data_IF_490442727895
#
_entry.id   IF_490442727895
#
_cell.length_a   1.000
_cell.length_b   1.000
_cell.length_c   1.000
_cell.angle_alpha   90.00
_cell.angle_beta   90.00
_cell.angle_gamma   90.00
#
_symmetry.space_group_name_H-M   'P 1'
#
loop_
_entity.id
_entity.type
_entity.pdbx_description
1 polymer ?
#
# COMPACT_ATOMS: atom_id res chain seq x y z
N UNK A 1 -26.68 9.40 21.75
CA UNK A 1 -24.88 9.37 21.71
C UNK A 1 -24.86 10.46 23.62
N UNK A 2 -24.56 10.55 24.42
CA UNK A 2 -24.69 11.31 25.48
C UNK A 2 -23.34 12.38 25.32
N UNK A 3 -23.66 13.51 25.88
CA UNK A 3 -22.56 14.51 26.04
C UNK A 3 -22.02 15.13 26.86
N UNK A 4 -20.63 15.19 27.65
CA UNK A 4 -19.91 15.22 28.60
C UNK A 4 -18.87 16.48 28.36
N UNK A 5 -18.46 16.94 29.35
CA UNK A 5 -17.22 18.17 29.27
C UNK A 5 -16.30 17.65 30.22
N UNK A 6 -15.34 17.91 30.31
CA UNK A 6 -14.17 17.96 31.52
C UNK A 6 -13.23 18.80 31.06
N UNK A 7 -12.68 19.93 32.16
CA UNK A 7 -11.50 20.41 32.46
C UNK A 7 -10.54 20.39 32.75
N UNK A 8 -10.60 19.54 33.27
CA UNK A 8 -8.82 18.67 33.96
C UNK A 8 -8.73 16.97 33.69
N UNK A 9 -7.22 17.06 33.95
CA UNK A 9 -7.12 15.86 33.30
C UNK A 9 -7.64 14.52 35.07
N UNK A 10 -7.84 14.80 35.63
CA UNK A 10 -8.75 13.70 37.06
C UNK A 10 -9.99 14.01 36.31
N UNK A 11 -10.81 15.04 36.13
CA UNK A 11 -12.42 14.74 35.57
C UNK A 11 -12.39 13.91 34.05
N UNK A 12 -11.54 14.30 33.45
CA UNK A 12 -11.27 13.34 31.92
C UNK A 12 -11.00 11.90 32.40
N UNK A 13 -10.16 11.81 33.47
CA UNK A 13 -9.89 10.50 33.99
C UNK A 13 -11.35 9.71 34.69
N UNK A 14 -11.60 10.25 35.82
CA UNK A 14 -12.84 9.88 35.69
C UNK A 14 -13.61 9.51 34.90
N UNK A 15 -14.41 9.88 33.86
CA UNK A 15 -15.09 9.91 33.10
C UNK A 15 -15.02 8.91 32.18
N UNK A 16 -13.85 9.17 31.38
CA UNK A 16 -13.07 8.00 31.02
C UNK A 16 -13.44 6.62 31.79
N UNK A 17 -13.17 6.57 33.09
CA UNK A 17 -13.28 4.95 33.83
C UNK A 17 -14.74 5.11 33.96
N UNK A 18 -15.45 5.33 33.45
CA UNK A 18 -16.86 4.78 33.23
C UNK A 18 -17.01 4.50 32.47
N UNK A 19 -16.65 4.35 31.38
CA UNK A 19 -16.90 3.19 29.78
C UNK A 19 -16.01 2.34 30.14
N UNK A 20 -16.58 1.12 29.79
CA UNK A 20 -15.68 -0.39 30.03
C UNK A 20 -15.20 -0.99 28.70
N UNK A 21 -14.67 -1.80 28.90
CA UNK A 21 -13.22 -1.66 27.76
C UNK A 21 -13.79 -2.48 26.86
N UNK A 22 -14.73 -2.27 26.40
CA UNK A 22 -15.02 -2.45 24.79
C UNK A 22 -15.67 -1.59 24.33
N UNK A 23 -15.13 -0.67 24.08
CA UNK A 23 -15.29 0.79 23.25
C UNK A 23 -13.80 1.15 22.70
N UNK A 24 -14.29 2.33 21.48
CA UNK A 24 -13.36 2.71 21.23
C UNK A 24 -13.04 4.07 21.15
N UNK A 25 -11.93 4.92 20.34
CA UNK A 25 -11.58 6.05 20.66
C UNK A 25 -11.28 6.72 19.52
N UNK A 26 -12.10 8.09 18.76
CA UNK A 26 -11.73 8.84 17.96
C UNK A 26 -11.38 10.50 18.50
N UNK A 27 -10.52 10.62 18.27
CA UNK A 27 -9.90 12.48 18.76
C UNK A 27 -10.57 13.71 17.80
N UNK A 28 -10.49 14.18 17.73
CA UNK A 28 -10.99 15.22 16.82
C UNK A 28 -10.63 16.54 17.44
N UNK A 29 -10.01 17.56 16.51
CA UNK A 29 -9.72 19.10 16.89
C UNK A 29 -10.65 20.22 16.98
N UNK A 30 -11.88 19.77 15.82
CA UNK A 30 -13.38 20.07 15.64
C UNK A 30 -14.11 18.71 15.64
N UNK A 31 -15.42 19.65 15.99
CA UNK A 31 -16.64 18.80 15.48
C UNK A 31 -17.31 18.90 14.39
N UNK A 32 -17.70 18.10 13.58
CA UNK A 32 -17.94 17.52 12.15
C UNK A 32 -19.60 17.12 12.61
N UNK A 33 -21.04 18.19 11.80
CA UNK A 33 -21.93 17.91 11.99
C UNK A 33 -23.33 18.58 13.08
N UNK A 34 -23.94 18.00 13.51
CA UNK A 34 -24.60 18.65 14.34
C UNK A 34 -24.45 18.41 15.64
N UNK A 35 -24.79 19.41 16.70
CA UNK A 35 -24.53 18.74 18.46
C UNK A 35 -25.38 17.86 18.50
N UNK A 36 -24.46 16.45 18.83
CA UNK A 36 -25.09 15.08 19.25
C UNK A 36 -25.74 14.35 18.27
N UNK A 37 -25.36 14.90 17.02
CA UNK A 37 -25.35 14.29 15.85
C UNK A 37 -23.82 14.69 14.61
N UNK A 38 -22.87 13.37 15.36
CA UNK A 38 -21.77 13.76 14.65
C UNK A 38 -21.41 12.93 12.80
N UNK A 39 -20.85 13.67 12.51
CA UNK A 39 -20.60 13.39 10.51
C UNK A 39 -19.45 13.06 10.51
N UNK A 40 -18.72 11.69 10.49
CA UNK A 40 -17.39 11.30 10.44
C UNK A 40 -17.77 10.48 9.03
N UNK A 41 -17.30 10.96 8.01
CA UNK A 41 -17.00 10.27 6.93
C UNK A 41 -15.48 9.54 6.54
N UNK A 42 -15.54 9.15 5.34
CA UNK A 42 -14.25 8.31 4.68
C UNK A 42 -13.62 9.79 4.13
N UNK A 43 -12.25 9.37 3.82
CA UNK A 43 -11.60 9.64 3.12
C UNK A 43 -11.98 9.53 1.27
N UNK A 44 -12.43 8.52 0.98
CA UNK A 44 -13.13 8.56 -0.41
C UNK A 44 -14.57 9.48 -0.40
N UNK A 45 -15.06 9.60 0.40
CA UNK A 45 -16.39 10.30 0.34
C UNK A 45 -15.87 12.24 0.66
N UNK A 46 -14.69 12.03 0.90
CA UNK A 46 -14.16 13.15 1.01
C UNK A 46 -13.85 14.39 -0.61
N UNK A 47 -12.69 12.87 -1.15
CA UNK A 47 -11.83 13.12 -2.00
C UNK A 47 -11.46 12.31 -3.49
N UNK A 48 -12.54 11.06 -3.09
CA UNK A 48 -13.07 10.80 -4.24
C UNK A 48 -11.71 9.15 -4.09
N UNK A 49 -12.15 8.18 -5.08
CA UNK A 49 -11.56 7.60 -5.25
C UNK A 49 -10.85 6.92 -6.56
N UNK A 50 -9.68 7.21 -6.77
CA UNK A 50 -9.19 6.47 -7.81
C UNK A 50 -8.50 5.31 -8.06
N UNK A 51 -9.47 4.33 -8.91
CA UNK A 51 -9.27 3.08 -8.76
C UNK A 51 -7.88 2.25 -9.70
N UNK A 52 -6.85 2.95 -10.32
CA UNK A 52 -5.89 2.67 -10.65
C UNK A 52 -4.93 2.64 -9.49
N UNK A 53 -4.95 3.67 -8.71
CA UNK A 53 -4.07 3.68 -7.59
C UNK A 53 -5.17 3.30 -6.36
N UNK A 54 -5.60 2.96 -6.40
CA UNK A 54 -6.54 1.68 -5.16
C UNK A 54 -6.20 0.21 -5.70
N UNK A 55 -5.84 0.18 -6.97
CA UNK A 55 -5.16 -1.38 -7.37
C UNK A 55 -3.86 -1.48 -6.92
N UNK A 56 -3.04 -0.42 -7.15
CA UNK A 56 -1.53 -0.64 -6.72
C UNK A 56 -1.51 -0.30 -5.14
N UNK A 57 -2.33 0.27 -4.84
CA UNK A 57 -2.35 0.20 -3.18
C UNK A 57 -2.31 -1.13 -2.67
N UNK A 58 -3.85 -2.28 -3.22
CA UNK A 58 -4.05 -3.07 -2.41
C UNK A 58 -2.90 -4.21 -3.01
N UNK A 59 -2.15 -4.23 -4.13
CA UNK A 59 -0.89 -4.91 -4.61
C UNK A 59 -0.22 -4.26 -3.40
N UNK A 60 0.63 -3.62 -3.15
CA UNK A 60 1.57 -3.14 -2.14
C UNK A 60 1.34 -3.56 -0.88
N UNK A 61 0.16 -3.58 0.03
CA UNK A 61 -0.43 -3.53 1.26
C UNK A 61 -0.25 -5.49 1.37
N UNK A 62 -0.84 -6.64 0.37
CA UNK A 62 -0.63 -7.30 0.07
C UNK A 62 0.98 -8.01 0.18
N UNK A 63 1.57 -7.25 -0.55
CA UNK A 63 3.02 -7.68 -0.40
C UNK A 63 3.70 -7.47 0.32
N UNK A 64 3.51 -6.33 1.98
CA UNK A 64 3.83 -6.00 2.96
C UNK A 64 2.60 -7.02 4.12
N UNK A 65 1.59 -7.55 3.89
CA UNK A 65 1.18 -8.54 4.83
C UNK A 65 1.88 -9.76 5.05
N UNK A 66 2.51 -10.09 2.89
CA UNK A 66 2.94 -11.47 3.28
C UNK A 66 4.40 -11.22 4.05
N UNK A 67 4.94 -10.56 3.54
CA UNK A 67 6.67 -10.18 4.04
C UNK A 67 6.81 -10.84 5.90
N UNK A 68 5.62 -9.67 6.42
CA UNK A 68 5.69 -9.72 7.86
C UNK A 68 4.44 -10.03 8.70
N UNK A 69 3.46 -10.44 7.92
CA UNK A 69 1.82 -10.66 9.25
C UNK A 69 1.67 -12.04 7.93
N UNK A 70 2.34 -13.17 7.79
CA UNK A 70 1.44 -14.16 7.09
C UNK A 70 -0.54 -14.30 7.39
N UNK A 71 -0.46 -14.27 8.52
CA UNK A 71 -2.02 -14.67 9.12
C UNK A 71 -3.10 -13.88 8.44
N UNK A 72 -2.95 -12.41 8.11
CA UNK A 72 -3.06 -11.75 7.35
C UNK A 72 -3.64 -11.08 5.30
N UNK A 73 -2.35 -12.25 4.96
CA UNK A 73 -1.94 -11.79 3.39
C UNK A 73 -3.45 -11.86 3.06
N UNK A 74 -4.44 -12.64 2.75
CA UNK A 74 -5.18 -12.90 1.97
C UNK A 74 -6.78 -12.30 2.65
N UNK A 75 -6.39 -11.55 3.33
CA UNK A 75 -7.62 -10.43 3.78
C UNK A 75 -7.66 -9.30 3.36
N UNK A 76 -8.61 -8.77 2.37
CA UNK A 76 -8.62 -7.88 1.69
C UNK A 76 -9.20 -6.47 3.14
N UNK A 77 -9.92 -6.89 3.84
CA UNK A 77 -9.71 -5.50 4.61
C UNK A 77 -9.20 -5.14 5.47
N UNK A 78 -7.92 -6.06 5.49
CA UNK A 78 -7.00 -5.75 6.54
C UNK A 78 -5.69 -4.92 5.53
N UNK A 79 -5.99 -5.52 4.23
CA UNK A 79 -4.95 -4.77 3.16
C UNK A 79 -5.22 -3.50 2.83
N UNK A 80 -6.42 -3.41 2.94
CA UNK A 80 -7.65 -1.68 2.83
C UNK A 80 -7.02 -0.96 3.97
N UNK A 81 -7.39 -1.27 5.04
CA UNK A 81 -7.21 -0.98 6.59
C UNK A 81 -5.82 -0.62 6.44
N UNK A 82 -5.35 -1.24 6.31
CA UNK A 82 -3.37 -1.17 6.75
C UNK A 82 -2.87 0.28 6.03
N UNK A 83 -3.04 0.25 5.00
CA UNK A 83 -2.80 1.65 4.17
C UNK A 83 -3.30 2.69 4.68
N UNK A 84 -4.67 2.28 4.75
CA UNK A 84 -5.25 3.74 5.08
C UNK A 84 -4.88 4.50 6.38
N UNK A 85 -4.27 3.48 6.96
CA UNK A 85 -3.61 3.66 8.96
C UNK A 85 -2.08 4.61 7.92
N UNK A 86 -1.12 4.48 7.09
CA UNK A 86 -0.32 4.72 6.30
C UNK A 86 -0.76 6.22 6.10
N UNK A 87 -1.89 6.51 5.61
CA UNK A 87 -2.17 8.07 5.32
C UNK A 87 -2.58 8.20 3.72
N UNK A 88 -3.08 7.05 3.59
CA UNK A 88 -3.62 6.57 2.28
C UNK A 88 -5.10 6.81 2.08
N UNK A 89 -5.94 6.46 0.91
CA UNK A 89 -7.17 7.19 1.30
C UNK A 89 -8.14 5.65 1.11
N UNK A 90 -9.19 5.60 1.74
CA UNK A 90 -10.17 4.41 2.10
C UNK A 90 -11.47 4.41 2.28
N UNK A 91 -12.01 3.29 2.09
CA UNK A 91 -13.70 3.40 2.58
C UNK A 91 -13.18 3.57 4.41
N UNK A 92 -12.16 3.72 5.31
CA UNK A 92 -12.18 3.34 6.96
C UNK A 92 -11.98 4.63 7.00
N UNK A 93 -12.75 4.16 8.54
CA UNK A 93 -12.25 5.53 9.37
C UNK A 93 -10.84 4.94 10.47
N UNK A 94 -10.19 6.25 11.04
CA UNK A 94 -9.34 5.31 12.09
C UNK A 94 -9.98 5.80 13.05
N UNK A 95 -9.67 4.82 14.26
CA UNK A 95 -10.16 4.76 15.63
C UNK A 95 -9.04 4.22 16.31
N UNK A 96 -9.28 4.15 17.64
CA UNK A 96 -8.21 3.75 18.43
C UNK A 96 -8.74 3.07 19.90
N UNK A 97 -7.87 1.90 20.19
CA UNK A 97 -8.12 1.25 21.76
C UNK A 97 -7.38 2.41 22.86
N UNK A 98 -7.11 3.09 23.01
CA UNK A 98 -6.22 3.99 23.59
C UNK A 98 -7.10 5.31 23.57
N UNK A 99 -7.38 5.48 24.63
CA UNK A 99 -8.33 7.07 24.94
C UNK A 99 -6.86 8.52 24.88
N UNK A 100 -5.52 7.88 25.11
CA UNK A 100 -4.14 8.86 25.13
C UNK A 100 -4.32 8.90 23.52
N UNK A 101 -3.77 8.11 23.08
CA UNK A 101 -4.11 8.33 21.30
C UNK A 101 -4.78 9.14 20.66
N UNK A 102 -5.92 9.08 21.27
CA UNK A 102 -7.20 9.88 21.25
C UNK A 102 -7.39 11.29 21.67
N UNK A 103 -6.81 11.29 22.83
CA UNK A 103 -6.35 12.88 23.44
C UNK A 103 -5.37 13.89 22.49
N UNK A 104 -4.46 12.83 22.19
CA UNK A 104 -3.23 13.28 21.52
C UNK A 104 -3.70 14.33 19.68
N UNK A 105 -4.83 12.90 19.35
CA UNK A 105 -4.87 13.57 18.00
C UNK A 105 -6.70 14.63 18.02
N UNK A 106 -7.10 14.93 19.06
CA UNK A 106 -8.09 15.35 19.83
C UNK A 106 -7.55 17.25 20.02
N UNK A 107 -5.99 17.05 20.39
CA UNK A 107 -5.25 18.62 20.45
C UNK A 107 -4.26 18.55 19.75
N UNK A 108 -4.01 18.14 18.17
CA UNK A 108 -2.75 18.11 17.84
C UNK A 108 -3.80 18.44 16.13
N UNK A 109 -3.03 19.50 15.22
CA UNK A 109 -3.70 19.85 13.89
C UNK A 109 -2.53 19.44 13.24
N UNK A 110 -2.87 18.52 11.88
CA UNK A 110 -2.30 17.74 11.03
C UNK A 110 -2.43 19.07 10.10
N UNK A 111 -0.94 18.97 9.48
CA UNK A 111 -0.32 20.32 8.48
C UNK A 111 0.34 19.45 7.35
N UNK A 112 0.50 19.16 6.04
CA UNK A 112 1.19 18.81 5.20
C UNK A 112 1.66 19.52 3.93
N UNK A 113 3.19 20.01 3.73
CA UNK A 113 3.66 20.67 2.74
C UNK A 113 4.17 19.35 1.96
N UNK A 114 4.56 20.19 0.77
CA UNK A 114 4.80 19.26 -0.67
C UNK A 114 6.19 20.19 -0.48
N UNK A 115 7.50 18.89 -0.41
CA UNK A 115 8.90 19.26 -0.51
C UNK A 115 9.24 18.91 -1.90
N UNK A 116 10.60 19.73 -2.43
CA UNK A 116 11.28 19.10 -3.16
C UNK A 116 12.67 19.01 -2.72
N UNK A 117 13.16 17.92 -3.48
CA UNK A 117 14.32 17.85 -2.25
C UNK A 117 15.32 17.63 -3.51
N UNK A 118 16.78 17.86 -3.74
CA UNK A 118 17.98 17.62 -4.10
C UNK A 118 18.35 16.04 -3.72
N UNK A 119 18.84 15.12 -4.33
CA UNK A 119 19.37 14.26 -4.13
C UNK A 119 20.37 13.73 -5.58
N UNK A 120 21.41 12.87 -5.09
CA UNK A 120 21.62 12.05 -6.44
C UNK A 120 21.61 10.22 -5.92
N UNK A 121 21.59 9.89 -7.51
CA UNK A 121 21.18 8.45 -7.48
C UNK A 121 22.78 7.66 -7.37
N UNK A 122 22.75 6.25 -7.05
CA UNK A 122 23.62 5.22 -6.94
C UNK A 122 24.62 5.55 -7.85
N UNK A 123 24.91 6.35 -8.85
CA UNK A 123 26.01 6.96 -9.58
C UNK A 123 26.35 8.23 -10.10
N UNK A 124 25.74 8.77 -8.67
CA UNK A 124 25.90 10.31 -8.52
C UNK A 124 25.32 10.93 -9.24
N UNK A 125 24.33 10.85 -10.26
CA UNK A 125 23.47 11.60 -11.01
C UNK A 125 22.55 12.12 -10.42
N UNK A 126 22.06 13.12 -10.26
CA UNK A 126 21.62 14.27 -9.74
C UNK A 126 20.19 14.24 -10.48
N UNK A 127 18.83 13.96 -9.17
CA UNK A 127 17.72 13.73 -9.57
C UNK A 127 17.24 14.41 -8.58
N UNK A 128 15.65 15.28 -8.59
CA UNK A 128 14.78 15.92 -7.58
C UNK A 128 13.77 14.63 -6.83
N UNK A 129 13.30 14.56 -5.50
CA UNK A 129 12.82 13.83 -4.96
C UNK A 129 11.54 14.75 -4.26
N UNK A 130 10.41 14.99 -4.99
CA UNK A 130 8.88 15.49 -4.02
C UNK A 130 8.33 14.36 -3.37
N UNK A 131 8.52 14.55 -2.37
CA UNK A 131 7.84 14.24 -1.04
C UNK A 131 6.02 14.87 -0.42
N UNK A 132 5.98 14.31 0.53
CA UNK A 132 4.67 14.82 1.02
C UNK A 132 4.85 14.74 2.50
N UNK A 133 5.57 15.85 3.05
CA UNK A 133 6.16 16.57 4.48
C UNK A 133 5.40 16.50 5.31
N UNK A 134 4.49 15.89 6.13
CA UNK A 134 3.44 15.94 7.25
C UNK A 134 4.41 16.49 8.72
N UNK A 135 3.43 16.81 9.29
CA UNK A 135 3.74 17.33 10.70
C UNK A 135 2.41 17.41 11.25
N UNK A 136 1.96 17.40 12.81
CA UNK A 136 1.06 17.43 13.88
C UNK A 136 1.47 18.84 15.50
N UNK A 137 0.70 19.77 15.01
CA UNK A 137 1.73 20.60 16.05
C UNK A 137 0.33 21.20 17.28
N UNK A 138 0.40 21.23 18.52
CA UNK A 138 -0.16 21.43 19.50
C UNK A 138 -0.83 22.44 18.92
N UNK A 139 -2.82 22.62 19.67
CA UNK A 139 -3.42 24.03 19.01
C UNK A 139 -4.56 24.41 20.43
N UNK A 140 -4.80 25.57 20.45
CA UNK A 140 -5.12 25.83 21.42
C UNK A 140 -6.68 26.14 21.36
N UNK A 141 -7.47 25.77 22.18
CA UNK A 141 -9.13 25.54 21.92
C UNK A 141 -9.82 24.14 22.27
N UNK A 142 -10.63 23.79 21.60
CA UNK A 142 -11.36 22.62 22.68
C UNK A 142 -11.21 21.21 20.97
N UNK A 143 -10.77 20.42 22.14
CA UNK A 143 -10.77 19.25 21.40
C UNK A 143 -12.27 18.38 21.88
N UNK A 144 -12.29 17.32 21.12
CA UNK A 144 -13.59 15.95 20.70
C UNK A 144 -13.02 14.97 20.93
N UNK A 145 -13.57 14.32 21.75
CA UNK A 145 -13.24 12.39 22.10
C UNK A 145 -14.52 12.01 21.63
N UNK A 146 -14.38 11.16 20.61
CA UNK A 146 -15.54 10.56 20.94
C UNK A 146 -15.59 8.97 21.18
N UNK A 147 -16.68 8.70 22.02
CA UNK A 147 -16.39 7.03 22.41
C UNK A 147 -17.23 6.38 21.66
N UNK A 148 -16.92 5.57 20.86
CA UNK A 148 -17.76 4.40 20.23
C UNK A 148 -17.82 3.00 20.67
N UNK A 149 -18.84 2.34 20.40
CA UNK A 149 -19.11 1.00 21.05
C UNK A 149 -18.58 -0.29 19.94
N UNK A 150 -17.53 -1.11 20.16
CA UNK A 150 -17.07 -1.90 20.02
C UNK A 150 -18.14 -2.76 19.08
N UNK A 151 -19.00 -3.10 19.56
CA UNK A 151 -19.98 -4.22 19.48
C UNK A 151 -20.86 -3.72 18.08
N UNK A 152 -21.33 -2.48 18.32
CA UNK A 152 -21.81 -2.01 17.23
C UNK A 152 -21.17 -1.77 15.69
N UNK A 153 -19.83 -1.06 16.08
CA UNK A 153 -19.01 -0.56 15.48
C UNK A 153 -18.72 -2.27 14.52
N UNK A 154 -18.56 -3.33 15.03
CA UNK A 154 -18.79 -4.51 14.35
C UNK A 154 -19.47 -4.77 13.60
N UNK A 155 -20.49 -4.43 13.69
CA UNK A 155 -21.65 -4.88 12.78
C UNK A 155 -21.84 -3.96 11.30
N UNK A 156 -20.96 -2.78 11.96
CA UNK A 156 -20.42 -2.22 10.49
C UNK A 156 -19.17 -2.99 9.52
N UNK A 157 -18.40 -3.37 10.46
CA UNK A 157 -17.06 -4.06 10.03
C UNK A 157 -15.96 -3.30 10.47
N UNK A 158 -15.44 -3.91 11.03
CA UNK A 158 -14.09 -3.68 12.50
C UNK A 158 -12.76 -4.74 12.10
N UNK A 159 -12.04 -3.20 11.98
CA UNK A 159 -10.11 -4.25 12.23
C UNK A 159 -9.22 -3.90 13.06
N UNK A 160 -8.64 -4.81 13.58
CA UNK A 160 -8.25 -4.63 14.32
C UNK A 160 -6.44 -4.48 13.78
N UNK A 161 -6.17 -3.18 13.91
CA UNK A 161 -4.46 -3.18 13.22
C UNK A 161 -3.54 -3.51 14.10
N UNK A 162 -3.74 -3.16 15.40
CA UNK A 162 -3.10 -3.35 16.64
C UNK A 162 -2.43 -5.23 16.93
N UNK A 163 -3.00 -5.91 15.97
CA UNK A 163 -2.75 -7.47 16.33
C UNK A 163 -1.28 -7.24 15.12
N UNK A 164 -0.85 -6.35 14.61
CA UNK A 164 -0.45 -6.24 13.20
C UNK A 164 1.17 -6.10 13.76
N UNK A 165 1.64 -7.00 14.98
CA UNK A 165 2.71 -6.89 15.46
C UNK A 165 3.79 -7.48 14.62
N UNK A 166 5.00 -6.79 14.37
CA UNK A 166 6.72 -7.35 14.28
C UNK A 166 7.39 -7.34 15.32
N UNK A 167 8.08 -8.86 15.48
CA UNK A 167 8.93 -9.22 16.53
C UNK A 167 9.87 -7.69 16.74
N UNK A 168 10.43 -7.50 18.08
CA UNK A 168 11.73 -6.61 17.89
C UNK A 168 11.02 -5.16 17.74
N UNK A 169 10.36 -5.19 16.74
CA UNK A 169 10.01 -3.63 16.03
C UNK A 169 8.57 -2.76 17.24
N UNK A 170 8.25 -1.40 16.48
CA UNK A 170 6.80 -0.93 16.90
C UNK A 170 6.53 -0.29 16.00
N UNK A 171 5.49 -0.95 14.89
CA UNK A 171 4.99 -0.69 13.75
C UNK A 171 3.78 0.50 14.37
N UNK A 172 3.66 1.45 13.53
CA UNK A 172 2.68 2.47 13.62
C UNK A 172 1.04 1.60 14.38
N UNK A 173 0.43 0.93 13.75
CA UNK A 173 -0.51 0.06 13.79
C UNK A 173 -0.52 -0.29 15.40
N UNK A 174 0.48 -0.75 16.06
CA UNK A 174 0.65 -0.79 17.77
C UNK A 174 0.41 0.28 17.94
N UNK A 175 1.74 1.50 18.01
CA UNK A 175 2.05 2.70 18.68
C UNK A 175 0.64 3.39 18.89
N UNK A 176 -0.42 2.93 17.91
CA UNK A 176 -1.14 3.96 18.12
C UNK A 176 -2.53 3.18 18.59
N UNK A 177 -2.23 2.06 18.35
CA UNK A 177 -3.32 1.12 19.08
C UNK A 177 -4.34 0.96 18.40
N UNK A 178 -4.07 0.61 17.07
CA UNK A 178 -4.81 1.26 15.66
C UNK A 178 -6.76 0.16 15.33
N UNK A 179 -7.21 0.67 15.22
CA UNK A 179 -8.50 -0.09 14.63
C UNK A 179 -9.01 0.58 13.54
N UNK A 180 -9.56 0.20 12.67
CA UNK A 180 -10.37 0.91 11.62
C UNK A 180 -11.38 0.59 11.40
N UNK A 181 -12.81 1.60 11.24
CA UNK A 181 -14.10 1.15 11.28
C UNK A 181 -14.58 1.45 10.10
N UNK A 182 -15.13 -0.03 8.94
CA UNK A 182 -15.56 0.13 7.94
C UNK A 182 -15.06 -1.45 7.14
N UNK A 183 -15.78 -1.44 6.12
CA UNK A 183 -16.21 -0.22 5.15
C UNK A 183 -17.01 0.54 5.07
N UNK A 184 -16.70 1.86 4.82
CA UNK A 184 -18.41 2.38 5.35
C UNK A 184 -18.28 3.00 3.78
N UNK A 185 -20.11 3.30 3.35
CA UNK A 185 -20.61 3.82 2.43
C UNK A 185 -21.51 5.05 2.20
N UNK A 186 -21.16 5.72 3.70
CA UNK A 186 -21.95 6.86 4.68
C UNK A 186 -20.77 6.98 5.85
N UNK A 187 -21.47 8.05 6.54
CA UNK A 187 -21.01 8.35 7.60
C UNK A 187 -20.82 7.28 8.80
N UNK A 188 -19.89 6.96 9.62
CA UNK A 188 -19.96 6.42 10.85
C UNK A 188 -21.67 6.01 11.46
N UNK A 189 -22.67 5.20 11.57
CA UNK A 189 -23.68 5.00 12.10
C UNK A 189 -24.33 5.50 13.42
N UNK A 190 -25.23 6.22 13.29
CA UNK A 190 -25.48 7.34 14.84
C UNK A 190 -25.14 6.21 16.77
N UNK A 191 -25.68 4.96 16.22
CA UNK A 191 -25.95 3.93 16.95
C UNK A 191 -24.51 3.40 17.12
N UNK A 192 -23.32 3.69 16.88
CA UNK A 192 -21.99 3.12 16.81
C UNK A 192 -21.44 4.47 17.90
N UNK A 193 -21.82 5.39 18.35
CA UNK A 193 -21.69 6.67 18.94
C UNK A 193 -22.15 6.58 20.57
N UNK A 194 -21.91 6.53 21.47
CA UNK A 194 -21.82 6.12 22.98
C UNK A 194 -22.18 7.37 23.44
N UNK A 195 -20.93 8.28 23.33
CA UNK A 195 -20.98 9.65 23.87
C UNK A 195 -20.01 10.69 22.83
N UNK A 196 -19.85 11.85 23.34
CA UNK A 196 -18.78 12.98 22.63
C UNK A 196 -18.33 13.39 24.09
N UNK A 197 -16.73 13.96 24.44
CA UNK A 197 -16.42 14.38 25.60
C UNK A 197 -15.78 15.59 25.06
N UNK A 198 -16.60 16.58 25.57
CA UNK A 198 -15.61 17.97 24.91
C UNK A 198 -14.84 18.28 25.99
N UNK A 199 -13.18 19.00 25.66
CA UNK A 199 -12.31 19.14 26.65
C UNK A 199 -10.90 19.99 26.33
N UNK A 200 -10.73 21.26 27.04
CA UNK A 200 -9.85 21.83 25.97
C UNK A 200 -8.31 21.17 25.98
N UNK A 201 -8.03 22.01 25.08
CA UNK A 201 -6.67 21.13 24.37
C UNK A 201 -5.60 20.99 25.40
N UNK A 202 -5.21 22.04 25.99
CA UNK A 202 -4.48 21.77 26.99
C UNK A 202 -4.15 20.52 27.83
N UNK A 203 -5.43 20.36 28.55
CA UNK A 203 -5.85 19.40 29.12
C UNK A 203 -5.55 18.07 28.47
N UNK A 204 -6.31 17.91 27.13
CA UNK A 204 -6.01 16.69 26.53
C UNK A 204 -4.35 16.52 26.03
N UNK A 205 -3.43 18.02 26.18
CA UNK A 205 -2.18 17.50 25.75
C UNK A 205 -1.49 17.01 27.28
N UNK A 206 -1.87 17.51 28.21
CA UNK A 206 -1.60 16.92 29.40
C UNK A 206 -1.73 15.43 29.92
N UNK A 207 -2.87 15.08 29.72
CA UNK A 207 -3.30 13.62 29.45
C UNK A 207 -2.67 13.00 28.34
N UNK A 208 -2.59 13.37 27.30
CA UNK A 208 -1.65 12.37 26.52
C UNK A 208 -0.17 12.30 26.90
N UNK A 209 1.19 13.07 27.58
CA UNK A 209 1.76 13.58 27.83
C UNK A 209 1.91 12.91 29.20
N UNK A 210 1.33 12.72 30.10
CA UNK A 210 1.64 11.66 31.39
C UNK A 210 1.44 10.32 31.22
N UNK A 211 1.19 9.99 29.57
CA UNK A 211 1.20 8.17 29.33
C UNK A 211 2.09 8.43 28.50
N UNK A 212 3.40 9.18 27.90
CA UNK A 212 4.42 9.01 27.12
C UNK A 212 4.21 9.24 25.77
N UNK A 213 2.87 9.62 25.40
CA UNK A 213 2.60 10.29 24.13
C UNK A 213 3.30 12.50 23.82
N UNK A 214 4.21 12.59 24.38
CA UNK A 214 4.87 13.69 23.99
C UNK A 214 5.40 14.19 22.95
N UNK A 215 5.50 13.55 22.24
CA UNK A 215 5.86 13.86 20.34
C UNK A 215 5.04 12.68 19.26
N UNK A 216 5.69 13.46 18.39
CA UNK A 216 5.06 12.80 17.13
C UNK A 216 5.85 11.63 16.93
N UNK A 217 6.87 10.76 17.38
CA UNK A 217 7.45 10.00 17.03
C UNK A 217 6.90 8.94 18.10
N UNK A 218 6.44 9.44 19.15
CA UNK A 218 5.35 7.95 20.28
C UNK A 218 4.29 7.84 19.40
N UNK A 219 3.49 8.27 18.11
CA UNK A 219 2.33 7.65 17.65
C UNK A 219 3.12 7.62 16.26
N UNK A 220 4.27 8.37 15.52
CA UNK A 220 4.82 7.85 14.12
C UNK A 220 6.01 7.60 14.28
N UNK A 221 6.37 5.95 14.38
CA UNK A 221 7.77 5.26 14.72
C UNK A 221 8.17 5.98 13.42
N UNK A 222 9.65 5.60 13.42
CA UNK A 222 10.64 6.11 12.09
C UNK A 222 10.69 4.49 11.35
N UNK A 223 11.20 4.98 10.09
CA UNK A 223 11.08 3.98 9.29
C UNK A 223 12.52 2.65 9.87
N UNK A 224 13.15 3.37 11.28
CA UNK A 224 14.09 2.21 11.68
C UNK A 224 13.16 1.28 12.92
N UNK A 225 12.07 1.96 13.31
CA UNK A 225 11.44 1.39 13.82
C UNK A 225 9.89 0.34 13.59
N UNK A 226 9.58 0.97 12.48
CA UNK A 226 8.32 0.03 11.50
C UNK A 226 9.07 -0.42 10.04
N UNK A 227 9.29 -1.65 10.27
CA UNK A 227 9.52 -2.20 9.05
C UNK A 227 8.19 -1.97 8.05
N UNK A 228 7.18 -2.05 8.22
CA UNK A 228 6.06 -1.47 7.22
C UNK A 228 6.08 -0.40 6.43
N UNK A 229 6.76 0.58 7.23
CA UNK A 229 7.09 2.25 6.87
C UNK A 229 8.10 1.89 5.93
N UNK A 230 9.09 1.39 6.25
CA UNK A 230 10.29 1.16 5.83
C UNK A 230 10.23 0.33 4.24
N UNK A 231 9.23 -0.83 3.88
CA UNK A 231 9.26 -0.78 3.08
C UNK A 231 8.26 -0.21 1.84
N UNK A 232 7.41 0.08 2.74
CA UNK A 232 6.16 1.50 1.72
C UNK A 232 7.13 2.31 1.54
N UNK A 233 8.08 3.34 2.05
CA UNK A 233 8.98 4.32 1.67
C UNK A 233 10.38 3.29 1.17
N UNK A 234 10.25 2.40 0.72
CA UNK A 234 11.38 1.26 -0.10
C UNK A 234 10.51 1.34 -1.60
N UNK A 235 9.52 1.69 -1.84
CA UNK A 235 9.47 1.55 -3.30
C UNK A 235 10.04 2.31 -4.39
N UNK A 236 9.59 1.97 -5.61
CA UNK A 236 10.58 2.68 -6.41
C UNK A 236 9.96 3.92 -6.99
N UNK A 237 11.00 5.17 -7.40
CA UNK A 237 10.59 6.38 -7.43
C UNK A 237 10.05 6.61 -9.38
N UNK A 238 9.08 7.11 -8.98
CA UNK A 238 8.63 7.58 -10.71
C UNK A 238 8.64 9.16 -11.04
N UNK A 239 9.16 8.83 -12.67
CA UNK A 239 9.34 10.31 -12.61
C UNK A 239 7.81 10.48 -13.19
N UNK A 240 8.11 12.62 -12.53
CA UNK A 240 7.05 13.22 -12.57
C UNK A 240 6.95 13.87 -14.04
N UNK A 241 5.73 13.19 -14.92
CA UNK A 241 6.01 13.82 -16.59
C UNK A 241 5.81 15.23 -16.31
N UNK A 242 5.81 16.15 -16.36
CA UNK A 242 5.66 17.73 -16.51
C UNK A 242 6.56 18.31 -17.92
N UNK A 243 5.40 19.40 -18.80
CA UNK A 243 6.47 19.95 -19.87
C UNK A 243 7.51 20.77 -19.01
N UNK A 244 8.12 20.86 -17.99
CA UNK A 244 8.96 21.88 -17.43
C UNK A 244 9.64 21.07 -16.22
N UNK A 245 9.80 20.04 -16.32
CA UNK A 245 10.88 19.35 -15.93
C UNK A 245 12.40 20.08 -16.36
N UNK A 246 13.12 20.59 -15.35
CA UNK A 246 14.21 21.29 -15.66
C UNK A 246 15.34 19.92 -16.61
N UNK A 247 14.97 20.88 -17.77
CA UNK A 247 15.17 19.85 -19.22
C UNK A 247 16.66 18.80 -18.73
N UNK A 248 17.70 18.84 -17.76
CA UNK A 248 18.53 17.68 -17.67
C UNK A 248 18.63 17.33 -15.87
N UNK A 249 17.30 17.97 -15.37
CA UNK A 249 17.13 17.73 -13.55
C UNK A 249 15.92 16.45 -13.55
N UNK A 250 15.76 15.51 -13.56
CA UNK A 250 14.31 15.12 -13.52
C UNK A 250 13.68 14.85 -12.10
N UNK A 251 12.92 14.84 -12.00
CA UNK A 251 12.36 15.16 -11.19
C UNK A 251 11.21 13.87 -10.25
N UNK A 252 11.19 13.08 -9.38
CA UNK A 252 10.56 11.92 -9.30
C UNK A 252 9.43 12.11 -7.89
N UNK A 253 7.80 10.96 -8.00
CA UNK A 253 7.14 10.99 -6.67
C UNK A 253 7.64 9.45 -6.28
N UNK A 254 6.91 9.20 -5.15
CA UNK A 254 7.19 8.03 -4.63
C UNK A 254 5.62 7.39 -5.55
N UNK A 255 5.86 5.84 -6.15
CA UNK A 255 4.74 4.93 -6.40
C UNK A 255 3.74 4.86 -5.40
N UNK A 256 3.44 5.36 -3.81
CA UNK A 256 2.40 5.35 -3.30
C UNK A 256 3.28 6.75 -3.12
N UNK A 257 2.57 7.79 -2.55
CA UNK A 257 2.41 8.90 -1.89
C UNK A 257 1.96 9.08 -0.85
N UNK A 258 2.78 8.93 0.12
CA UNK A 258 2.21 8.88 1.53
C UNK A 258 2.87 9.82 2.47
N UNK A 259 2.56 10.15 3.63
CA UNK A 259 2.48 11.56 4.77
C UNK A 259 3.88 10.85 5.12
N UNK A 260 4.74 11.79 5.10
CA UNK A 260 6.01 11.93 5.79
C UNK A 260 6.54 12.28 6.92
N UNK A 261 6.44 12.03 8.30
CA UNK A 261 6.73 12.82 9.48
C UNK A 261 8.07 12.85 9.70
N UNK A 262 8.74 12.20 9.38
CA UNK A 262 10.32 12.53 9.31
C UNK A 262 11.05 12.87 8.71
N UNK A 263 11.99 14.24 8.95
CA UNK A 263 12.83 14.58 7.87
C UNK A 263 13.84 12.95 7.65
N UNK A 264 13.94 12.96 6.24
CA UNK A 264 14.11 11.61 5.36
C UNK A 264 14.96 11.72 4.12
N UNK A 265 15.76 12.98 4.30
CA UNK A 265 16.83 13.61 2.77
C UNK A 265 17.92 12.62 2.91
N UNK A 266 18.18 12.14 1.83
CA UNK A 266 19.31 11.05 1.83
C UNK A 266 19.90 11.80 0.43
N UNK A 267 21.33 11.80 0.87
CA UNK A 267 22.01 13.21 -0.42
C UNK A 267 22.13 11.97 -1.55
N UNK A 268 23.05 10.40 -1.51
CA UNK A 268 23.25 9.92 -2.18
C UNK A 268 22.16 8.28 -2.15
N UNK A 269 21.51 8.46 -2.93
CA UNK A 269 20.69 7.34 -2.66
C UNK A 269 21.00 5.66 -3.18
N UNK A 270 20.82 4.77 -2.05
CA UNK A 270 21.67 3.25 -2.18
C UNK A 270 21.31 2.68 -3.85
N UNK A 271 21.67 1.74 -4.67
CA UNK A 271 21.62 0.87 -5.25
C UNK A 271 20.42 0.64 -5.61
N UNK A 272 19.66 -0.07 -4.19
CA UNK A 272 18.11 -0.66 -4.00
C UNK A 272 17.07 0.60 -4.46
N UNK A 273 17.47 1.70 -4.58
CA UNK A 273 16.75 2.64 -5.02
C UNK A 273 16.57 3.02 -6.59
N UNK A 274 15.48 2.71 -6.87
CA UNK A 274 15.06 3.26 -8.31
C UNK A 274 14.41 4.37 -8.93
N UNK A 275 14.95 5.26 -9.64
CA UNK A 275 14.41 6.10 -10.25
C UNK A 275 13.79 5.75 -11.50
N UNK A 276 12.60 5.00 -11.36
CA UNK A 276 12.17 5.01 -12.87
C UNK A 276 11.62 6.09 -13.58
N UNK A 277 12.07 5.71 -15.44
CA UNK A 277 11.41 6.98 -16.05
C UNK A 277 11.01 6.43 -17.50
N UNK A 278 10.43 4.94 -17.07
CA UNK A 278 10.00 4.18 -18.37
C UNK A 278 10.25 3.71 -19.37
N UNK A 279 11.63 3.21 -18.78
CA UNK A 279 12.89 2.38 -20.15
C UNK A 279 11.68 1.02 -20.17
N UNK A 280 12.13 0.92 -21.67
CA UNK A 280 11.26 -0.65 -21.80
C UNK A 280 12.87 -1.29 -22.32
N UNK A 281 12.60 -2.81 -21.54
CA UNK A 281 13.53 -3.80 -21.52
C UNK A 281 14.54 -3.86 -23.07
N UNK A 282 13.60 -3.86 -24.33
CA UNK A 282 14.80 -3.50 -25.37
C UNK A 282 14.79 -2.17 -25.35
N UNK A 283 14.72 -1.35 -25.08
CA UNK A 283 15.28 -0.08 -25.73
C UNK A 283 16.73 0.09 -24.76
N UNK A 284 16.98 -1.11 -24.03
CA UNK A 284 18.37 -1.39 -22.95
C UNK A 284 19.32 -2.32 -23.22
N UNK A 285 18.39 -3.60 -23.30
CA UNK A 285 18.92 -4.38 -23.41
C UNK A 285 18.71 -5.75 -24.55
N UNK A 286 19.54 -6.01 -25.49
CA UNK A 286 19.83 -6.65 -26.65
C UNK A 286 18.70 -8.54 -26.47
N UNK A 287 18.78 -8.65 -24.89
CA UNK A 287 18.20 -10.26 -24.89
C UNK A 287 18.01 -10.17 -23.47
N UNK A 288 17.43 -11.16 -22.91
CA UNK A 288 16.94 -11.39 -21.41
C UNK A 288 17.61 -12.54 -21.17
N UNK A 289 18.03 -12.77 -20.08
CA UNK A 289 18.17 -13.78 -19.17
C UNK A 289 16.99 -14.75 -19.06
N UNK A 290 17.23 -15.90 -19.41
CA UNK A 290 16.19 -17.26 -19.14
C UNK A 290 15.10 -17.20 -19.88
N UNK A 291 15.71 -16.88 -21.28
CA UNK A 291 14.61 -17.09 -22.38
C UNK A 291 15.52 -18.15 -23.24
N UNK A 292 14.45 -19.24 -23.28
CA UNK A 292 15.48 -20.62 -23.89
C UNK A 292 14.99 -20.19 -25.72
N UNK A 293 14.38 -19.37 -25.77
CA UNK A 293 13.65 -19.47 -27.52
C UNK A 293 13.54 -17.94 -28.12
N UNK A 294 13.34 -17.82 -29.58
CA UNK A 294 13.25 -16.30 -29.54
C UNK A 294 11.59 -16.04 -29.41
N UNK A 295 11.75 -14.94 -28.57
CA UNK A 295 10.46 -14.60 -28.39
C UNK A 295 10.03 -12.71 -28.61
N UNK A 296 8.76 -12.47 -28.52
CA UNK A 296 8.16 -11.07 -28.43
C UNK A 296 8.04 -10.63 -27.36
N UNK A 297 8.17 -8.93 -27.11
CA UNK A 297 7.37 -8.41 -25.93
C UNK A 297 6.38 -7.81 -26.44
N UNK A 298 5.47 -7.79 -25.54
CA UNK A 298 4.01 -6.95 -25.29
C UNK A 298 3.76 -6.20 -24.55
N UNK A 299 3.82 -4.71 -24.84
CA UNK A 299 3.28 -3.58 -24.10
C UNK A 299 1.83 -4.05 -23.57
N UNK A 300 2.05 -3.70 -22.29
CA UNK A 300 0.52 -4.05 -21.35
C UNK A 300 0.23 -2.98 -20.35
N UNK A 301 -1.18 -2.21 -20.17
CA UNK A 301 -1.24 -1.20 -18.93
C UNK A 301 -0.99 -1.87 -17.84
N UNK A 302 -0.34 -0.61 -16.79
CA UNK A 302 0.22 -1.26 -15.59
C UNK A 302 -1.08 -2.05 -14.70
N UNK A 303 -2.49 -1.84 -15.07
CA UNK A 303 -3.26 -2.43 -14.35
C UNK A 303 -3.37 -3.79 -14.10
N UNK A 304 -2.44 -4.55 -15.35
CA UNK A 304 -2.18 -6.22 -15.61
C UNK A 304 -1.82 -6.89 -14.17
N UNK A 305 -0.93 -5.80 -13.80
CA UNK A 305 0.38 -6.59 -12.60
C UNK A 305 -0.91 -5.98 -11.09
N UNK A 306 -1.34 -5.19 -11.70
CA UNK A 306 -1.79 -4.47 -10.00
C UNK A 306 -3.20 -5.33 -10.12
N UNK A 307 -3.94 -6.06 -10.92
CA UNK A 307 -5.19 -6.23 -10.88
C UNK A 307 -5.28 -7.56 -10.25
N UNK A 308 -6.62 -8.43 -10.10
CA UNK A 308 -6.98 -10.00 -9.68
C UNK A 308 -7.86 -10.49 -10.53
N UNK A 309 -7.79 -11.58 -11.07
CA UNK A 309 -8.94 -12.05 -12.20
C UNK A 309 -9.51 -13.00 -10.82
N UNK A 310 -10.66 -13.08 -11.12
CA UNK A 310 -11.79 -14.59 -10.62
C UNK A 310 -10.63 -15.51 -10.50
N UNK A 311 -10.39 -16.14 -9.36
CA UNK A 311 -9.69 -17.81 -9.18
C UNK A 311 -10.88 -18.56 -9.55
N UNK A 312 -11.85 -18.96 -9.87
CA UNK A 312 -12.70 -19.31 -10.55
C UNK A 312 -12.91 -19.45 -11.89
N UNK A 313 -11.90 -18.88 -12.67
CA UNK A 313 -11.85 -18.50 -14.00
C UNK A 313 -11.22 -19.21 -14.72
N UNK A 314 -11.40 -20.53 -15.46
CA UNK A 314 -10.70 -21.32 -16.35
C UNK A 314 -9.62 -20.61 -17.05
N UNK A 315 -8.59 -21.52 -17.10
CA UNK A 315 -7.21 -20.98 -17.46
C UNK A 315 -7.55 -21.33 -18.74
N UNK A 316 -7.78 -20.15 -19.63
CA UNK A 316 -7.93 -20.26 -21.10
C UNK A 316 -7.17 -19.45 -21.95
N UNK A 317 -6.19 -19.20 -22.79
CA UNK A 317 -5.13 -18.12 -23.35
C UNK A 317 -5.10 -18.34 -24.68
N UNK A 318 -6.86 -18.01 -25.50
CA UNK A 318 -6.10 -18.42 -26.74
C UNK A 318 -5.22 -17.05 -27.65
N UNK A 319 -5.52 -16.25 -27.45
CA UNK A 319 -4.83 -14.76 -27.81
C UNK A 319 -3.07 -15.00 -27.50
N UNK A 320 -3.19 -15.19 -26.56
CA UNK A 320 -1.64 -15.60 -25.68
C UNK A 320 -0.86 -16.79 -26.17
N UNK A 321 -2.14 -17.94 -26.52
CA UNK A 321 -1.47 -19.40 -27.22
C UNK A 321 -0.96 -19.16 -28.91
N UNK A 322 -2.04 -18.11 -29.17
CA UNK A 322 -1.51 -17.29 -30.58
C UNK A 322 -0.66 -16.95 -31.09
N UNK A 323 0.24 -16.13 -29.48
CA UNK A 323 1.56 -15.17 -29.46
C UNK A 323 2.73 -16.26 -29.43
N UNK A 324 2.30 -17.23 -28.87
CA UNK A 324 3.31 -17.92 -28.37
C UNK A 324 3.83 -19.00 -29.75
N UNK A 325 2.58 -19.17 -30.52
CA UNK A 325 2.96 -20.10 -31.54
C UNK A 325 3.60 -19.81 -32.72
N UNK A 326 3.02 -18.02 -32.77
CA UNK A 326 3.94 -17.55 -33.83
C UNK A 326 5.68 -17.13 -33.63
N UNK A 327 5.73 -16.80 -32.37
CA UNK A 327 7.27 -16.52 -31.74
C UNK A 327 7.93 -16.70 -30.86
N UNK A 328 7.35 -17.91 -30.26
CA UNK A 328 7.62 -18.46 -29.66
C UNK A 328 7.71 -17.79 -27.72
N UNK A 329 8.68 -17.49 -27.02
CA UNK A 329 7.78 -17.14 -26.01
C UNK A 329 7.67 -15.62 -26.13
N UNK A 330 6.76 -15.37 -24.64
CA UNK A 330 5.64 -14.25 -24.93
C UNK A 330 6.23 -13.43 -23.65
N UNK A 331 6.53 -12.39 -23.29
CA UNK A 331 7.26 -11.35 -22.79
C UNK A 331 5.81 -10.08 -21.85
N UNK A 332 5.18 -10.18 -21.62
CA UNK A 332 4.35 -8.73 -21.00
C UNK A 332 4.95 -8.11 -20.18
N UNK A 333 5.04 -6.97 -20.83
CA UNK A 333 5.88 -5.56 -20.11
C UNK A 333 4.75 -4.39 -19.95
N UNK A 334 5.09 -4.24 -18.30
CA UNK A 334 4.23 -3.13 -18.25
C UNK A 334 5.43 -1.56 -18.06
N UNK A 335 4.66 -0.61 -18.49
CA UNK A 335 5.65 0.63 -17.86
C UNK A 335 5.63 1.06 -16.03
N UNK A 336 6.04 -0.18 -15.55
CA UNK A 336 5.96 0.13 -13.64
C UNK A 336 7.04 -0.54 -13.63
N UNK A 337 7.30 -0.60 -12.18
CA UNK A 337 7.89 -1.12 -11.60
C UNK A 337 7.42 -1.73 -10.00
N UNK A 338 7.21 -3.05 -9.95
CA UNK A 338 6.84 -3.49 -8.60
C UNK A 338 7.98 -3.94 -7.72
N UNK A 339 8.10 -3.58 -6.43
CA UNK A 339 9.43 -3.70 -5.66
C UNK A 339 8.55 -4.87 -5.02
N UNK A 340 9.14 -6.33 -4.50
CA UNK A 340 8.93 -7.47 -3.77
C UNK A 340 9.73 -7.23 -2.05
N UNK A 341 8.40 -6.87 -0.97
CA UNK A 341 9.31 -6.56 0.05
C UNK A 341 10.45 -7.49 0.72
N UNK A 342 10.48 -8.47 0.62
CA UNK A 342 10.95 -9.64 0.36
C UNK A 342 12.91 -9.67 0.15
N UNK A 343 12.55 -8.94 -1.45
CA UNK A 343 14.04 -8.76 -2.29
C UNK A 343 14.10 -6.94 -1.83
N UNK A 344 13.89 -6.41 -0.86
CA UNK A 344 13.98 -4.98 -0.69
C UNK A 344 15.65 -4.57 -0.77
N UNK A 345 16.24 -5.05 -0.52
CA UNK A 345 17.49 -5.52 -0.53
C UNK A 345 18.73 -5.55 -1.65
N UNK A 346 17.35 -6.48 -2.86
CA UNK A 346 18.27 -6.49 -4.28
C UNK A 346 17.76 -5.27 -5.20
N UNK A 347 18.62 -5.09 -6.21
CA UNK A 347 17.99 -4.02 -6.98
C UNK A 347 17.40 -4.63 -8.63
N UNK A 348 16.14 -5.72 -7.42
CA UNK A 348 15.28 -6.51 -8.36
C UNK A 348 14.21 -5.70 -8.38
N UNK A 349 13.73 -6.03 -9.44
CA UNK A 349 11.97 -5.49 -9.78
C UNK A 349 11.51 -6.22 -10.55
N UNK A 350 9.62 -6.41 -10.15
CA UNK A 350 9.11 -6.68 -11.29
C UNK A 350 8.68 -5.79 -12.38
N UNK A 351 8.93 -6.25 -13.48
CA UNK A 351 7.98 -5.05 -14.62
C UNK A 351 7.45 -6.06 -15.56
N UNK A 352 7.16 -7.54 -15.66
CA UNK A 352 6.34 -8.21 -16.04
C UNK A 352 5.62 -9.19 -15.80
N UNK A 353 4.44 -10.29 -16.69
CA UNK A 353 4.64 -11.89 -16.41
C UNK A 353 5.13 -12.28 -17.95
N UNK A 354 5.88 -13.41 -17.54
CA UNK A 354 6.24 -14.21 -18.86
C UNK A 354 5.53 -15.64 -19.53
N UNK A 355 5.17 -15.88 -20.57
CA UNK A 355 4.78 -17.63 -20.84
C UNK A 355 6.46 -17.76 -22.02
N UNK A 356 6.62 -19.34 -21.16
CA UNK A 356 8.25 -19.81 -21.47
C UNK A 356 7.46 -21.04 -21.88
N UNK A 357 7.29 -21.58 -23.16
CA UNK A 357 6.93 -23.04 -23.97
C UNK A 357 7.91 -23.64 -23.34
N UNK A 358 7.63 -25.04 -22.98
CA UNK A 358 8.80 -25.95 -22.47
C UNK A 358 8.50 -27.79 -23.11
N UNK A 359 7.63 -27.34 -24.24
CA UNK A 359 8.12 -28.72 -24.93
C UNK A 359 5.71 -28.49 -25.05
N UNK A 360 5.39 -29.71 -25.75
CA UNK A 360 4.44 -29.79 -26.33
C UNK A 360 3.07 -29.38 -25.21
N UNK A 361 2.49 -28.54 -25.59
CA UNK A 361 1.19 -27.77 -25.14
C UNK A 361 1.91 -27.71 -23.19
N UNK A 362 2.87 -27.31 -23.03
CA UNK A 362 3.86 -27.49 -21.57
C UNK A 362 4.05 -26.00 -21.82
N UNK A 363 3.70 -24.94 -20.68
CA UNK A 363 4.03 -23.79 -20.53
C UNK A 363 4.43 -23.67 -19.12
N UNK A 364 5.44 -22.37 -19.00
CA UNK A 364 6.11 -21.87 -17.82
C UNK A 364 5.58 -20.38 -17.77
N UNK A 365 4.99 -20.18 -16.41
CA UNK A 365 4.67 -18.90 -16.10
C UNK A 365 5.35 -18.09 -15.17
N UNK A 366 6.46 -17.47 -15.74
CA UNK A 366 7.21 -16.70 -14.86
C UNK A 366 7.27 -14.96 -14.49
N UNK A 367 7.43 -14.78 -13.13
CA UNK A 367 7.76 -13.24 -13.40
C UNK A 367 9.14 -12.46 -14.48
N UNK A 368 8.39 -11.47 -15.02
CA UNK A 368 9.41 -10.66 -15.77
C UNK A 368 9.99 -9.71 -14.67
N UNK A 369 10.90 -10.08 -14.60
CA UNK A 369 12.32 -8.56 -13.77
C UNK A 369 13.26 -8.22 -14.33
N UNK A 370 14.07 -7.07 -13.94
CA UNK A 370 14.46 -5.97 -13.98
C UNK A 370 15.72 -5.71 -13.06
N UNK A 371 16.75 -5.57 -13.35
CA UNK A 371 17.70 -4.85 -12.43
C UNK A 371 18.16 -3.53 -12.74
N UNK A 372 17.61 -2.75 -11.74
CA UNK A 372 17.33 -0.97 -11.63
C UNK A 372 17.91 -0.39 -11.19
N UNK A 373 19.54 -0.50 -10.59
CA UNK A 373 20.37 0.49 -9.68
C UNK A 373 19.96 1.50 -10.17
N UNK A 374 19.52 2.87 -9.13
CA UNK A 374 19.19 4.02 -9.50
C UNK A 374 18.95 4.55 -10.74
N UNK A 375 19.05 5.35 -11.71
CA UNK A 375 18.51 5.48 -12.74
C UNK A 375 18.68 4.75 -14.17
N UNK A 376 19.26 3.73 -13.67
CA UNK A 376 19.77 2.65 -14.69
C UNK A 376 19.03 1.50 -15.03
N UNK A 377 18.13 0.46 -15.93
CA UNK A 377 17.67 -0.35 -15.85
C UNK A 377 19.41 -1.38 -16.51
N UNK A 378 19.76 -2.02 -15.52
CA UNK A 378 21.04 -2.97 -15.90
C UNK A 378 20.86 -4.64 -16.09
N UNK A 379 19.44 -5.03 -16.24
CA UNK A 379 19.70 -6.21 -16.94
C UNK A 379 18.04 -6.52 -16.82
N UNK A 380 17.50 -7.50 -17.45
CA UNK A 380 16.40 -7.84 -17.44
C UNK A 380 16.39 -9.89 -17.49
N UNK A 381 15.42 -10.72 -17.12
CA UNK A 381 15.27 -11.85 -16.94
C UNK A 381 14.02 -12.13 -16.25
N UNK A 382 13.99 -13.90 -16.78
CA UNK A 382 12.76 -14.32 -16.04
C UNK A 382 13.21 -14.99 -14.74
N UNK A 383 12.54 -14.70 -13.88
CA UNK A 383 12.34 -15.55 -12.61
C UNK A 383 11.85 -16.93 -12.28
N UNK A 384 12.08 -18.21 -12.46
CA UNK A 384 11.58 -19.24 -12.44
C UNK A 384 9.58 -19.37 -11.93
N UNK A 385 8.90 -19.91 -12.93
CA UNK A 385 7.73 -19.95 -13.05
C UNK A 385 7.30 -21.32 -12.18
N UNK A 386 5.56 -21.29 -12.78
CA UNK A 386 5.39 -22.78 -12.33
C UNK A 386 4.33 -23.03 -13.61
N UNK A 387 4.47 -24.24 -13.87
CA UNK A 387 4.49 -24.96 -14.87
C UNK A 387 2.99 -25.34 -15.22
N UNK A 388 2.25 -25.28 -16.55
CA UNK A 388 1.13 -25.90 -16.55
C UNK A 388 0.63 -26.29 -18.30
N UNK A 389 0.14 -27.55 -18.01
CA UNK A 389 -0.17 -28.08 -19.31
C UNK A 389 -1.82 -27.96 -19.70
N UNK A 390 -1.83 -27.48 -21.43
CA UNK A 390 -3.11 -27.19 -21.93
C UNK A 390 -3.31 -28.52 -22.77
N UNK A 391 -4.86 -28.60 -21.93
CA UNK A 391 -5.58 -30.08 -22.16
C UNK A 391 -6.34 -29.90 -23.16
N UNK A 392 -6.97 -31.02 -23.84
CA UNK A 392 -7.60 -31.22 -25.15
C UNK A 392 -9.07 -30.34 -25.21
N UNK A 393 -9.29 -30.06 -23.89
CA UNK A 393 -10.61 -29.04 -23.67
C UNK A 393 -9.98 -27.58 -24.04
N UNK A 394 -8.92 -27.24 -24.04
CA UNK A 394 -7.71 -25.71 -24.08
C UNK A 394 -7.92 -25.31 -23.06
N UNK A 395 -8.29 -25.81 -21.58
CA UNK A 395 -7.80 -25.44 -20.63
C UNK A 395 -6.58 -26.11 -20.08
N UNK A 396 -5.71 -24.68 -19.69
CA UNK A 396 -4.30 -24.78 -18.58
C UNK A 396 -4.44 -25.51 -17.17
N UNK A 397 -4.01 -26.47 -17.02
CA UNK A 397 -3.78 -27.12 -15.52
C UNK A 397 -2.49 -26.73 -15.34
N UNK A 398 -2.55 -26.98 -13.75
CA UNK A 398 -1.03 -27.16 -13.33
C UNK A 398 -0.16 -28.25 -13.34
N UNK A 399 0.37 -28.46 -13.18
CA UNK A 399 1.61 -29.60 -14.06
C UNK A 399 2.74 -29.38 -12.95
N UNK A 400 3.25 -29.54 -11.94
CA UNK A 400 4.31 -30.00 -10.86
C UNK A 400 5.10 -30.48 -12.01
N UNK A 401 6.61 -29.78 -11.94
CA UNK A 401 8.27 -30.43 -12.02
C UNK A 401 8.98 -29.48 -11.50
N UNK A 402 10.07 -30.49 -11.45
CA UNK A 402 11.16 -30.38 -10.32
C UNK A 402 11.82 -29.27 -10.50
N UNK A 403 12.16 -28.66 -11.81
CA UNK A 403 12.31 -27.17 -12.67
C UNK A 403 11.31 -25.76 -11.87
N UNK A 404 9.87 -25.86 -11.18
CA UNK A 404 9.49 -25.18 -10.74
C UNK A 404 10.27 -24.55 -9.73
N UNK A 405 9.80 -23.00 -9.70
CA UNK A 405 9.82 -22.48 -8.34
C UNK A 405 9.45 -23.02 -7.31
N UNK A 406 10.53 -23.15 -6.27
CA UNK A 406 10.46 -23.84 -5.07
C UNK A 406 10.39 -23.04 -3.74
N UNK A 407 9.70 -21.35 -3.81
CA UNK A 407 8.97 -20.42 -3.33
C UNK A 407 8.13 -20.84 -2.26
N UNK A 408 7.16 -21.71 -2.62
CA UNK A 408 6.15 -22.52 -1.81
C UNK A 408 4.87 -21.44 -1.52
N UNK A 409 4.91 -20.34 -2.18
CA UNK A 409 3.75 -19.71 -2.09
C UNK A 409 2.92 -19.80 -3.02
N UNK A 410 1.55 -19.89 -3.31
CA UNK A 410 0.62 -19.81 -3.83
C UNK A 410 -0.19 -18.67 -4.09
N UNK A 411 0.03 -17.62 -3.52
CA UNK A 411 -0.23 -16.62 -3.79
C UNK A 411 0.38 -15.67 -4.72
N UNK A 412 2.12 -16.17 -4.29
CA UNK A 412 2.82 -14.90 -5.82
C UNK A 412 2.48 -16.18 -7.26
N UNK A 413 1.89 -16.98 -7.48
CA UNK A 413 1.63 -17.52 -8.38
C UNK A 413 0.17 -17.28 -8.62
N UNK A 414 -0.53 -17.76 -8.29
CA UNK A 414 -1.50 -17.02 -8.35
C UNK A 414 -2.26 -15.40 -9.19
N UNK A 415 -1.43 -14.40 -8.76
CA UNK A 415 -0.88 -13.07 -9.31
C UNK A 415 -0.32 -13.09 -10.64
N UNK A 416 0.48 -14.28 -11.15
CA UNK A 416 0.86 -14.30 -12.13
C UNK A 416 0.01 -14.76 -12.95
N UNK A 417 -1.03 -15.45 -13.07
CA UNK A 417 -1.94 -15.78 -13.34
C UNK A 417 -3.09 -14.71 -13.96
N UNK A 418 -3.54 -14.40 -12.46
CA UNK A 418 -4.24 -12.92 -12.47
C UNK A 418 -3.80 -11.90 -13.76
N UNK A 419 -2.19 -11.92 -13.84
CA UNK A 419 -2.14 -10.99 -14.81
C UNK A 419 -1.78 -11.43 -16.23
N UNK A 420 -1.94 -12.80 -16.48
CA UNK A 420 -2.48 -13.48 -17.73
C UNK A 420 -3.82 -13.18 -18.11
N UNK A 421 -4.60 -13.46 -17.47
CA UNK A 421 -6.07 -13.38 -17.16
C UNK A 421 -6.12 -12.00 -17.96
N UNK A 422 -5.90 -10.91 -17.18
CA UNK A 422 -6.20 -9.75 -17.69
C UNK A 422 -5.44 -9.04 -18.99
N UNK A 423 -4.02 -9.67 -19.16
CA UNK A 423 -3.18 -9.85 -20.77
C UNK A 423 -3.96 -10.33 -21.51
N UNK A 424 -4.92 -11.21 -21.54
CA UNK A 424 -5.47 -12.15 -22.38
C UNK A 424 -7.21 -10.93 -22.72
N UNK A 425 -7.64 -10.74 -21.84
CA UNK A 425 -8.66 -9.69 -21.96
C UNK A 425 -8.55 -8.18 -22.97
N UNK A 426 -7.30 -7.94 -22.63
CA UNK A 426 -6.56 -6.24 -23.14
C UNK A 426 -6.06 -6.82 -24.35
N UNK A 427 -5.63 -8.40 -24.88
CA UNK A 427 -5.11 -8.57 -26.60
C UNK A 427 -6.19 -8.42 -27.37
N UNK A 428 -7.77 -9.02 -26.51
CA UNK A 428 -9.05 -9.16 -27.11
C UNK A 428 -9.33 -7.34 -27.65
N UNK A 429 -9.49 -6.72 -26.70
CA UNK A 429 -9.89 -5.77 -26.75
C UNK A 429 -9.18 -4.39 -26.20
N UNK A 430 -8.27 -3.87 -26.47
CA UNK A 430 -7.05 -3.09 -26.36
C UNK A 430 -7.93 -1.41 -25.64
N UNK A 431 -8.61 -1.13 -26.41
CA UNK A 431 -9.76 0.06 -26.25
C UNK A 431 -10.29 -0.24 -25.02
N UNK A 432 -10.90 -1.31 -24.32
CA UNK A 432 -11.59 -1.18 -23.36
C UNK A 432 -10.69 -0.88 -21.82
N UNK A 433 -9.25 -0.69 -22.10
CA UNK A 433 -8.17 -0.49 -20.74
C UNK A 433 -7.54 1.39 -20.85
N UNK A 434 -8.42 1.96 -21.67
CA UNK A 434 -7.79 3.04 -22.13
C UNK A 434 -8.45 4.46 -21.57
#
# INVERSE_FOLDING_TARGET
MKQYAANSVDELNQLLGTFGEDILFRGQISHYGEVGAPFIGTSFDRKGCIPSEMLKWCRYSQGVLDAYIAQHRSDFAYQQALLQHYGWRSFYVDCTSSAAVAAWFASHKYSEATTLELCEDCDEMAVMVRKRMARYAPVIGTGHLYVLSKQAANHVGLVNLATLTVEGYRPRTVAQSAWLLGPLHNPIPQNCYLAQITVPSDVLQAYAAARGLTDTNTLFPSPADDPILRSLLGLPWEEIKFEASLKNLPAFKRALELPEYHPSLVKIAGAQTAFYRGARILDTQDSIDGNPHSGIFVEIPDMVLYGSADPSKPLRFPEIEKLINENGTVAFEADTLIKHPTLDHLTLYQKGVGVIPRGPDLFEVCELTVNHPGLRLSGAGFITGWTYRRQASGVWTREAQTTDCSCGNPIVHAQHISALHIAEEFLRDPKGFN
#
